data_IF_907539641255
#
_entry.id   IF_907539641255
#
_cell.length_a   1.000
_cell.length_b   1.000
_cell.length_c   1.000
_cell.angle_alpha   90.00
_cell.angle_beta   90.00
_cell.angle_gamma   90.00
#
_symmetry.space_group_name_H-M   'P 1'
#
loop_
_entity.id
_entity.type
_entity.pdbx_description
1 polymer ?
#
# COMPACT_ATOMS: atom_id res chain seq x y z
N UNK A 1 -11.25 11.45 -39.53
CA UNK A 1 -10.69 11.96 -38.25
C UNK A 1 -10.58 11.03 -37.10
N UNK A 2 -9.57 11.67 -36.41
CA UNK A 2 -10.02 11.21 -34.77
C UNK A 2 -10.53 9.82 -34.37
N UNK A 3 -9.55 9.40 -33.96
CA UNK A 3 -9.46 8.10 -32.91
C UNK A 3 -9.79 8.64 -31.43
N UNK A 4 -10.33 7.75 -30.97
CA UNK A 4 -10.52 7.78 -29.27
C UNK A 4 -10.23 8.70 -28.47
N UNK A 5 -11.05 9.27 -27.55
CA UNK A 5 -10.18 9.61 -26.01
C UNK A 5 -10.66 8.23 -25.08
N UNK A 6 -9.37 8.30 -24.57
CA UNK A 6 -8.86 7.59 -23.45
C UNK A 6 -9.23 6.10 -22.80
N UNK A 7 -8.61 5.15 -22.43
CA UNK A 7 -8.84 4.30 -21.45
C UNK A 7 -8.86 4.75 -20.25
N UNK A 8 -10.25 4.84 -19.77
CA UNK A 8 -9.99 4.47 -18.31
C UNK A 8 -10.20 3.30 -17.93
N UNK A 9 -9.58 2.98 -17.87
CA UNK A 9 -8.92 1.48 -17.19
C UNK A 9 -8.62 1.86 -15.91
N UNK A 10 -9.55 1.12 -14.92
CA UNK A 10 -9.66 1.17 -13.15
C UNK A 10 -11.28 0.83 -13.18
N UNK A 11 -11.29 -0.23 -13.46
CA UNK A 11 -12.30 -1.30 -13.03
C UNK A 11 -11.77 -2.40 -11.83
N UNK A 12 -11.71 -1.34 -10.40
CA UNK A 12 -11.70 -2.03 -9.50
C UNK A 12 -13.13 -2.13 -8.87
N UNK A 13 -13.20 -3.09 -8.56
CA UNK A 13 -14.29 -3.87 -8.10
C UNK A 13 -14.94 -3.27 -7.16
N UNK A 14 -15.79 -2.56 -6.56
CA UNK A 14 -16.75 -2.23 -5.46
C UNK A 14 -16.23 -3.81 -4.44
N UNK A 15 -16.23 -3.51 -3.43
CA UNK A 15 -16.37 -5.13 -2.83
C UNK A 15 -16.15 -4.32 -1.24
N UNK A 16 -17.08 -3.44 -1.19
CA UNK A 16 -17.36 -3.39 0.60
C UNK A 16 -16.39 -2.64 1.49
N UNK A 17 -15.43 -2.77 1.29
CA UNK A 17 -14.29 -2.57 2.32
C UNK A 17 -14.02 -0.83 1.80
N UNK A 18 -13.69 -0.09 3.30
CA UNK A 18 -13.46 1.16 2.63
C UNK A 18 -12.06 0.99 2.50
N UNK A 19 -11.87 1.39 1.03
CA UNK A 19 -10.11 1.64 0.39
C UNK A 19 -9.83 2.85 1.04
N UNK A 20 -8.59 2.82 1.58
CA UNK A 20 -8.07 4.92 1.87
C UNK A 20 -7.78 4.94 0.71
N UNK A 21 -8.09 6.68 0.78
CA UNK A 21 -7.67 7.06 -0.79
C UNK A 21 -6.11 7.25 -0.61
N UNK A 22 -5.43 6.73 -1.96
CA UNK A 22 -4.19 7.09 -2.02
C UNK A 22 -4.22 8.06 -2.64
N UNK A 23 -3.24 8.92 -3.51
CA UNK A 23 -2.75 9.62 -4.63
C UNK A 23 -3.00 8.86 -5.90
N UNK A 24 -2.18 7.76 -6.29
CA UNK A 24 -2.60 7.54 -7.76
C UNK A 24 -3.10 5.79 -7.46
N UNK A 25 -3.26 5.22 -8.42
CA UNK A 25 -3.51 3.87 -8.82
C UNK A 25 -2.28 2.68 -8.62
N UNK A 26 -1.12 3.23 -9.10
CA UNK A 26 -0.13 2.79 -9.55
C UNK A 26 -0.19 2.02 -7.44
N UNK A 27 1.12 0.91 -7.62
CA UNK A 27 2.10 0.50 -6.49
C UNK A 27 2.94 -0.19 -6.57
N UNK A 28 4.23 0.77 -5.77
CA UNK A 28 5.14 0.81 -6.25
C UNK A 28 5.87 0.41 -4.66
N UNK A 29 6.30 -0.98 -4.04
CA UNK A 29 6.83 -0.94 -2.55
C UNK A 29 8.52 -0.58 -2.86
N UNK A 30 8.68 0.56 -2.31
CA UNK A 30 9.74 1.26 -1.57
C UNK A 30 10.26 0.32 -0.38
N UNK A 31 9.81 0.08 0.22
CA UNK A 31 10.62 -0.77 1.44
C UNK A 31 9.85 -1.45 2.06
N UNK A 32 10.24 -2.50 2.67
CA UNK A 32 9.57 -3.97 3.34
C UNK A 32 10.27 -4.42 4.03
N UNK A 33 10.38 -4.01 5.35
CA UNK A 33 11.15 -4.79 6.49
C UNK A 33 10.19 -5.85 7.58
N UNK A 34 11.17 -6.93 7.83
CA UNK A 34 10.71 -8.05 8.53
C UNK A 34 11.54 -7.65 9.88
N UNK A 35 10.99 -7.10 10.76
CA UNK A 35 11.35 -6.48 11.86
C UNK A 35 11.62 -7.85 13.41
N UNK A 36 10.45 -8.36 13.44
CA UNK A 36 10.76 -9.44 14.06
C UNK A 36 11.22 -10.80 13.46
N UNK A 37 11.87 -10.92 12.44
CA UNK A 37 12.80 -11.78 12.09
C UNK A 37 11.75 -13.40 11.74
N UNK A 38 10.43 -13.07 12.40
CA UNK A 38 9.42 -13.93 11.77
C UNK A 38 9.40 -15.18 10.31
N UNK A 39 10.18 -14.27 9.38
CA UNK A 39 9.95 -14.27 7.75
C UNK A 39 8.22 -13.98 7.32
N UNK A 40 7.49 -13.13 7.89
CA UNK A 40 6.56 -12.27 6.92
C UNK A 40 7.37 -10.77 6.86
N UNK A 41 6.63 -9.86 6.60
CA UNK A 41 6.96 -8.56 6.41
C UNK A 41 6.27 -7.90 7.38
N UNK A 42 6.73 -6.79 8.62
CA UNK A 42 6.44 -6.14 9.53
C UNK A 42 5.68 -4.78 8.69
N UNK A 43 6.88 -4.63 8.09
CA UNK A 43 6.58 -2.60 7.62
C UNK A 43 6.35 -2.91 6.03
N UNK A 44 5.67 -2.29 5.72
CA UNK A 44 5.13 -1.48 3.61
C UNK A 44 5.40 -0.29 3.88
N UNK A 45 6.00 0.14 2.68
CA UNK A 45 6.17 1.42 2.62
C UNK A 45 5.96 1.34 0.98
N UNK A 46 5.05 2.18 0.28
CA UNK A 46 4.68 1.77 -0.42
C UNK A 46 4.24 3.60 -1.18
N UNK A 47 4.67 3.89 -2.83
CA UNK A 47 4.25 4.85 -3.25
C UNK A 47 2.99 4.59 -4.56
N UNK A 48 1.88 5.55 -4.15
CA UNK A 48 0.92 5.22 -5.10
C UNK A 48 0.60 5.90 -6.63
N UNK A 49 1.78 6.86 -6.86
CA UNK A 49 1.75 7.98 -7.84
C UNK A 49 2.77 7.48 -8.44
N UNK A 50 3.84 7.19 -7.55
CA UNK A 50 5.45 6.58 -8.88
C UNK A 50 6.25 8.03 -8.60
N UNK A 51 6.20 8.99 -8.24
CA UNK A 51 6.70 9.85 -7.83
C UNK A 51 8.42 9.72 -7.07
N UNK A 52 8.25 8.83 -6.30
CA UNK A 52 9.70 8.06 -5.47
C UNK A 52 9.30 8.45 -4.05
N UNK A 53 8.51 8.98 -3.57
CA UNK A 53 7.75 9.32 -2.46
C UNK A 53 6.90 8.55 -2.00
N UNK A 54 6.53 8.49 -0.81
CA UNK A 54 6.05 7.23 -0.01
C UNK A 54 4.80 7.58 0.53
N UNK A 55 3.46 7.63 0.10
CA UNK A 55 2.24 8.08 0.04
C UNK A 55 1.44 7.23 1.42
N UNK A 56 1.87 5.67 1.03
CA UNK A 56 0.94 4.98 2.20
C UNK A 56 1.88 4.00 2.98
N UNK A 57 1.95 3.74 4.16
CA UNK A 57 2.61 3.18 5.34
C UNK A 57 1.47 2.01 5.79
N UNK A 58 2.30 0.75 6.04
CA UNK A 58 1.36 -0.35 6.50
C UNK A 58 2.27 -0.89 7.48
N UNK A 59 1.58 -1.22 8.83
CA UNK A 59 2.61 -1.55 9.53
C UNK A 59 1.22 -3.25 10.12
N UNK A 60 2.18 -4.10 10.41
CA UNK A 60 1.55 -5.63 10.92
C UNK A 60 2.66 -5.13 12.62
N UNK A 61 1.50 -5.26 13.35
CA UNK A 61 2.20 -5.12 15.10
C UNK A 61 2.10 -6.26 15.53
N UNK A 62 1.40 -7.23 15.11
CA UNK A 62 1.09 -8.74 15.81
C UNK A 62 1.63 -9.68 15.52
N UNK A 63 2.70 -9.42 13.96
CA UNK A 63 3.65 -10.21 13.37
C UNK A 63 2.67 -11.67 13.22
N UNK A 64 1.30 -11.25 12.25
CA UNK A 64 0.70 -12.25 12.09
C UNK A 64 0.72 -12.80 9.82
N UNK A 65 1.09 -11.43 9.95
CA UNK A 65 1.53 -11.32 8.77
C UNK A 65 0.10 -10.67 7.35
N UNK A 66 -0.99 -10.03 8.64
CA UNK A 66 -1.75 -8.93 7.72
C UNK A 66 -1.23 -7.28 8.53
N UNK A 67 -1.86 -6.48 7.55
CA UNK A 67 -1.31 -5.21 8.46
C UNK A 67 -2.73 -4.97 9.49
N UNK A 68 -2.36 -4.39 10.53
CA UNK A 68 -2.47 -3.72 12.19
C UNK A 68 -3.13 -2.42 11.57
N UNK A 69 -2.19 -2.05 11.07
CA UNK A 69 -2.23 -0.50 11.13
C UNK A 69 -2.09 0.22 9.04
N UNK A 70 -2.71 0.77 8.95
CA UNK A 70 -2.82 1.38 7.61
C UNK A 70 -2.35 3.14 7.87
N UNK A 71 -1.32 3.97 7.37
CA UNK A 71 -1.63 4.94 7.65
C UNK A 71 -1.72 5.56 5.66
N UNK A 72 -2.07 6.85 5.77
CA UNK A 72 -1.82 7.46 4.12
C UNK A 72 -1.87 9.14 4.42
N UNK A 73 -0.69 9.37 3.80
CA UNK A 73 0.30 10.72 3.84
C UNK A 73 0.03 11.50 2.33
N UNK A 74 -0.93 12.07 2.18
CA UNK A 74 -1.25 12.52 0.55
C UNK A 74 -1.06 13.92 0.33
N UNK A 75 -0.56 14.48 1.10
CA UNK A 75 0.14 15.73 0.87
C UNK A 75 1.71 15.54 1.15
N UNK A 76 2.34 14.68 1.63
CA UNK A 76 3.79 14.00 2.14
C UNK A 76 4.66 15.10 2.64
N UNK A 77 3.98 15.75 3.57
CA UNK A 77 4.52 16.41 4.77
C UNK A 77 5.25 15.77 5.90
N UNK A 78 5.15 14.26 5.19
CA UNK A 78 5.58 13.11 6.53
C UNK A 78 5.09 13.39 7.37
N UNK A 79 3.38 13.20 7.34
CA UNK A 79 2.56 13.37 8.62
C UNK A 79 1.38 13.04 8.04
N UNK A 80 0.97 11.55 8.55
CA UNK A 80 -0.16 10.92 7.41
C UNK A 80 -1.53 11.58 8.14
N UNK A 81 -2.14 12.12 6.67
CA UNK A 81 -3.84 12.60 6.98
C UNK A 81 -4.05 11.34 7.63
N UNK A 82 -4.71 10.24 7.27
CA UNK A 82 -5.56 9.36 7.63
C UNK A 82 -4.77 7.74 7.95
N UNK A 83 -5.20 7.49 9.44
CA UNK A 83 -5.02 6.26 9.75
C UNK A 83 -6.33 5.60 9.97
N UNK A 84 -5.77 4.19 9.77
CA UNK A 84 -6.97 3.06 9.34
C UNK A 84 -6.48 1.88 10.56
N UNK A 85 -7.17 1.46 11.41
CA UNK A 85 -6.80 0.61 11.76
C UNK A 85 -7.12 -0.89 10.91
N UNK A 86 -6.21 -1.84 10.36
CA UNK A 86 -6.39 -3.20 9.69
C UNK A 86 -5.41 -2.47 8.30
N UNK A 87 -5.44 -3.49 6.95
CA UNK A 87 -5.50 -3.06 5.84
C UNK A 87 -5.68 -1.86 5.21
N UNK A 88 -6.26 -1.29 5.58
CA UNK A 88 -7.38 -0.18 4.52
C UNK A 88 -8.12 -0.56 3.48
N UNK A 89 -8.15 -1.91 3.34
CA UNK A 89 -8.96 -2.45 1.81
C UNK A 89 -7.83 -2.75 0.83
N UNK A 90 -6.12 -2.03 1.26
CA UNK A 90 -5.27 -2.16 0.62
C UNK A 90 -4.14 -3.41 0.88
N UNK A 91 -4.75 -4.83 0.52
CA UNK A 91 -4.02 -6.12 1.18
C UNK A 91 -2.61 -6.03 0.71
N UNK A 92 -1.66 -5.99 1.69
CA UNK A 92 -0.34 -6.21 1.24
C UNK A 92 -0.12 -7.29 0.12
N UNK A 93 1.01 -7.12 -0.99
CA UNK A 93 0.69 -8.04 -1.48
C UNK A 93 2.13 -9.36 -1.44
N UNK A 94 1.84 -10.15 -0.59
CA UNK A 94 2.36 -11.09 0.36
C UNK A 94 3.32 -12.02 -1.09
N UNK A 95 4.05 -11.61 -1.56
CA UNK A 95 5.12 -12.12 -2.02
C UNK A 95 6.01 -13.22 -1.22
N UNK A 96 5.97 -14.38 -1.75
CA UNK A 96 7.17 -15.24 -0.92
C UNK A 96 8.19 -14.71 -0.41
N UNK A 97 8.54 -14.78 1.06
CA UNK A 97 9.63 -14.45 1.70
C UNK A 97 11.16 -14.22 0.33
N UNK A 98 11.48 -13.07 0.03
CA UNK A 98 13.05 -12.95 -0.69
C UNK A 98 14.01 -13.75 0.21
N UNK A 99 14.11 -15.22 -1.03
CA UNK A 99 14.41 -16.29 -0.12
C UNK A 99 16.24 -15.54 0.01
N UNK A 100 16.95 -16.11 1.37
CA UNK A 100 18.06 -15.57 2.01
C UNK A 100 19.36 -16.00 1.11
N UNK A 101 20.05 -15.21 0.79
CA UNK A 101 20.99 -15.44 0.20
C UNK A 101 22.40 -15.28 1.52
#
# INVERSE_FOLDING_TARGET
>A
MSQAPETVDGSGTTDGTAVVETRGNERVDLLRADTNNDGKTDVWVVDTDGDGRADLFQFDTDGDGKVDITMVDIDEDGTPDEVVDGDGGLPPEQLPPTVQV
#
